data_IF_238075027561
#
_entry.id   IF_238075027561
#
_cell.length_a   1.000
_cell.length_b   1.000
_cell.length_c   1.000
_cell.angle_alpha   90.00
_cell.angle_beta   90.00
_cell.angle_gamma   90.00
#
_symmetry.space_group_name_H-M   'P 1'
#
loop_
_entity.id
_entity.type
_entity.pdbx_description
1 polymer ?
#
# COMPACT_ATOMS: atom_id res chain seq x y z
N UNK A 1 -19.37 14.89 53.17
CA UNK A 1 -19.22 14.64 51.77
C UNK A 1 -17.85 13.45 51.65
N UNK A 2 -18.18 12.10 51.65
CA UNK A 2 -17.54 11.04 51.67
C UNK A 2 -17.22 10.98 50.31
N UNK A 3 -15.69 11.10 49.82
CA UNK A 3 -15.02 10.65 48.58
C UNK A 3 -14.85 9.27 48.66
N UNK A 4 -15.43 8.51 48.14
CA UNK A 4 -14.98 6.91 47.83
C UNK A 4 -14.09 6.79 46.18
N UNK A 5 -13.01 6.94 46.63
CA UNK A 5 -11.35 6.78 45.88
C UNK A 5 -11.87 5.16 45.65
N UNK A 6 -12.19 4.37 44.82
CA UNK A 6 -12.08 2.99 44.72
C UNK A 6 -10.83 2.87 43.70
N UNK A 7 -9.90 2.67 44.51
CA UNK A 7 -8.83 2.36 43.53
C UNK A 7 -8.86 1.16 43.37
N UNK A 8 -8.86 1.07 41.90
CA UNK A 8 -8.40 -0.70 40.96
C UNK A 8 -7.10 -0.77 41.00
N UNK A 9 -7.03 -1.87 42.02
CA UNK A 9 -6.11 -2.92 42.41
C UNK A 9 -5.97 -3.63 40.93
N UNK A 10 -4.48 -3.48 39.79
CA UNK A 10 -4.45 -4.10 39.01
C UNK A 10 -4.41 -5.66 39.74
N UNK A 11 -5.21 -6.60 39.06
CA UNK A 11 -4.48 -7.87 39.80
C UNK A 11 -2.84 -8.25 39.18
N UNK A 12 -1.86 -8.51 39.95
CA UNK A 12 -0.44 -8.54 39.74
C UNK A 12 -0.04 -10.21 38.93
N UNK A 13 -0.52 -10.24 37.97
CA UNK A 13 -0.29 -11.65 37.64
C UNK A 13 1.19 -12.11 37.33
N UNK A 14 1.54 -12.91 38.32
CA UNK A 14 2.68 -13.64 38.62
C UNK A 14 3.36 -13.66 37.17
N UNK A 15 4.89 -13.49 36.81
CA UNK A 15 5.52 -13.73 35.90
C UNK A 15 5.81 -15.01 35.30
N UNK A 16 5.71 -15.85 36.14
CA UNK A 16 5.68 -17.73 35.90
C UNK A 16 4.04 -17.90 35.23
N UNK A 17 3.09 -17.28 35.73
CA UNK A 17 1.82 -17.34 35.05
C UNK A 17 1.51 -16.27 33.64
N UNK A 18 2.02 -15.39 33.53
CA UNK A 18 2.50 -14.68 31.57
C UNK A 18 3.24 -15.17 30.94
N UNK A 19 4.22 -16.41 31.61
CA UNK A 19 5.14 -17.15 30.50
C UNK A 19 4.18 -18.21 30.13
N UNK A 20 2.92 -18.93 30.90
CA UNK A 20 2.08 -19.96 30.04
C UNK A 20 1.44 -19.36 29.38
N UNK A 21 0.59 -18.31 29.80
CA UNK A 21 -0.40 -17.65 29.24
C UNK A 21 -0.30 -17.29 28.00
N UNK A 22 1.03 -16.41 27.78
CA UNK A 22 1.72 -15.80 26.52
C UNK A 22 1.55 -16.91 25.10
N UNK A 23 1.91 -17.89 25.22
CA UNK A 23 1.79 -18.93 24.26
C UNK A 23 0.51 -19.32 24.29
N UNK A 24 -0.14 -19.35 24.88
CA UNK A 24 -1.79 -20.26 24.76
C UNK A 24 -2.34 -19.23 24.13
N UNK A 25 -2.60 -17.87 24.37
CA UNK A 25 -2.99 -16.51 23.85
C UNK A 25 -2.65 -16.29 22.76
N UNK A 26 -1.55 -16.11 22.10
CA UNK A 26 -1.62 -16.57 20.67
C UNK A 26 -1.81 -17.59 20.18
N UNK A 27 -1.86 -19.07 20.43
CA UNK A 27 -2.40 -19.90 20.25
C UNK A 27 -3.49 -20.12 19.43
N UNK A 28 -4.55 -19.64 20.63
CA UNK A 28 -5.73 -19.08 20.37
C UNK A 28 -6.22 -18.07 19.22
N UNK A 29 -5.19 -17.17 19.57
CA UNK A 29 -5.49 -15.78 18.35
C UNK A 29 -5.15 -16.56 16.79
N UNK A 30 -4.27 -17.09 16.79
CA UNK A 30 -4.23 -18.02 15.44
C UNK A 30 -4.64 -18.88 14.60
N UNK A 31 -5.31 -19.74 15.73
CA UNK A 31 -6.40 -20.56 15.46
C UNK A 31 -7.89 -19.73 14.84
N UNK A 32 -7.93 -18.62 15.58
CA UNK A 32 -8.91 -17.90 15.42
C UNK A 32 -8.69 -17.23 13.79
N UNK A 33 -7.81 -16.82 13.45
CA UNK A 33 -7.44 -16.42 12.71
C UNK A 33 -7.39 -16.55 11.27
N UNK A 34 -6.88 -17.94 11.56
CA UNK A 34 -7.02 -19.62 10.62
C UNK A 34 -8.55 -19.62 10.41
N UNK A 35 -9.40 -20.15 11.62
CA UNK A 35 -10.74 -19.92 11.12
C UNK A 35 -11.53 -19.42 10.38
N UNK A 36 -11.75 -18.16 11.02
CA UNK A 36 -11.68 -16.69 10.30
C UNK A 36 -11.40 -16.81 8.75
N UNK A 37 -10.13 -16.78 8.88
CA UNK A 37 -9.46 -17.19 7.17
C UNK A 37 -9.97 -18.37 6.32
N UNK A 38 -10.29 -19.26 6.55
CA UNK A 38 -10.67 -20.50 5.72
C UNK A 38 -12.31 -20.44 5.60
N UNK A 39 -12.99 -20.14 7.03
CA UNK A 39 -14.67 -20.38 6.79
C UNK A 39 -15.26 -18.65 6.26
N UNK A 40 -14.70 -17.39 6.67
CA UNK A 40 -15.76 -16.73 7.17
C UNK A 40 -15.39 -15.81 6.06
N UNK A 41 -13.99 -15.75 5.65
CA UNK A 41 -13.57 -14.69 4.46
C UNK A 41 -13.92 -15.93 3.14
N UNK A 42 -14.21 -16.89 2.60
CA UNK A 42 -14.54 -17.79 1.71
C UNK A 42 -15.74 -17.43 1.47
N UNK A 43 -17.26 -16.67 2.21
CA UNK A 43 -18.43 -16.42 2.24
C UNK A 43 -18.71 -14.84 2.49
N UNK A 44 -17.38 -14.39 2.87
CA UNK A 44 -17.63 -13.34 3.21
C UNK A 44 -16.09 -12.24 2.64
N UNK A 45 -15.77 -12.29 1.93
CA UNK A 45 -14.11 -11.95 1.41
C UNK A 45 -13.96 -10.27 2.00
N UNK A 46 -13.12 -9.93 3.24
CA UNK A 46 -12.66 -8.92 3.60
C UNK A 46 -12.65 -7.69 2.18
N UNK A 47 -12.98 -6.32 2.46
CA UNK A 47 -12.42 -5.49 1.60
C UNK A 47 -11.28 -5.25 1.35
N UNK A 48 -10.64 -4.86 -0.08
CA UNK A 48 -9.18 -4.73 -0.27
C UNK A 48 -8.41 -3.46 1.11
N UNK A 49 -7.28 -3.80 1.68
CA UNK A 49 -6.87 -2.44 2.52
C UNK A 49 -5.77 -1.99 2.09
N UNK A 50 -4.97 -2.74 0.97
CA UNK A 50 -3.89 -1.50 -0.26
C UNK A 50 -4.16 -2.54 -1.39
N UNK A 51 -3.72 -1.37 -2.23
CA UNK A 51 -3.61 -1.29 -3.96
C UNK A 51 -2.27 -2.06 -4.31
N UNK A 52 -2.07 -2.51 -5.43
CA UNK A 52 -1.00 -2.25 -5.96
C UNK A 52 -1.29 -2.07 -7.38
N UNK A 53 -0.69 -0.74 -7.81
CA UNK A 53 -1.59 -0.49 -9.10
C UNK A 53 -0.32 -0.51 -10.26
N UNK A 54 -0.73 -1.36 -11.54
CA UNK A 54 0.18 -1.19 -12.48
C UNK A 54 -0.16 -0.34 -13.59
N UNK A 55 1.07 0.80 -13.15
CA UNK A 55 0.46 2.44 -14.11
C UNK A 55 0.95 2.25 -15.41
N UNK A 56 1.77 1.32 -16.41
CA UNK A 56 2.63 1.58 -17.53
C UNK A 56 3.25 -0.41 -17.74
N UNK A 57 3.23 -0.74 -19.01
CA UNK A 57 4.17 -1.46 -19.42
C UNK A 57 5.26 -1.40 -19.89
N UNK A 58 5.44 -0.58 -19.94
CA UNK A 58 7.18 0.39 -20.72
C UNK A 58 8.01 0.36 -19.57
N UNK A 59 9.06 -0.18 -19.92
CA UNK A 59 10.26 -0.07 -19.16
C UNK A 59 11.38 0.71 -19.92
N UNK A 60 12.33 1.26 -19.58
CA UNK A 60 13.50 1.69 -19.95
C UNK A 60 14.83 1.13 -19.34
N UNK A 61 14.27 -0.16 -18.58
CA UNK A 61 15.29 -1.21 -17.94
C UNK A 61 15.37 -1.94 -18.90
N UNK A 62 16.17 -3.15 -19.14
CA UNK A 62 16.06 -4.49 -19.35
C UNK A 62 16.88 -5.47 -18.53
N UNK A 63 16.47 -5.88 -17.35
CA UNK A 63 16.45 -6.31 -16.45
C UNK A 63 16.14 -8.13 -16.51
N UNK A 64 17.45 -8.96 -16.35
CA UNK A 64 17.33 -10.20 -17.02
C UNK A 64 16.30 -10.75 -16.41
N UNK A 65 15.79 -10.82 -15.04
CA UNK A 65 15.01 -11.78 -14.40
C UNK A 65 13.52 -10.93 -14.60
N UNK A 66 13.09 -10.18 -15.43
CA UNK A 66 12.36 -9.42 -16.07
C UNK A 66 12.05 -8.77 -16.89
N UNK A 67 10.79 -9.92 -17.94
CA UNK A 67 10.43 -9.78 -19.46
C UNK A 67 9.34 -8.74 -19.67
N UNK A 68 9.24 -7.65 -18.69
CA UNK A 68 8.29 -6.71 -19.44
C UNK A 68 8.89 -5.59 -19.93
N UNK A 69 10.35 -5.56 -20.41
CA UNK A 69 10.65 -4.68 -21.36
C UNK A 69 10.39 -5.39 -23.04
N UNK A 70 9.92 -6.53 -23.11
CA UNK A 70 9.86 -6.97 -23.93
C UNK A 70 8.33 -7.19 -24.57
N UNK A 71 7.77 -6.60 -23.43
CA UNK A 71 6.06 -6.31 -23.94
C UNK A 71 5.81 -5.43 -25.12
N UNK A 72 4.71 -5.67 -25.26
CA UNK A 72 4.37 -4.36 -26.63
C UNK A 72 3.30 -3.68 -25.48
N UNK A 73 3.44 -2.42 -25.64
CA UNK A 73 2.42 -1.57 -24.59
C UNK A 73 0.86 -2.02 -24.70
N UNK A 74 0.58 -2.62 -23.76
CA UNK A 74 -0.78 -2.80 -23.19
C UNK A 74 -1.86 -1.52 -23.45
N UNK A 75 -2.96 -1.40 -22.83
CA UNK A 75 -3.73 0.00 -22.82
C UNK A 75 -3.81 0.15 -21.40
N UNK A 76 -3.81 0.88 -20.75
CA UNK A 76 -3.20 2.11 -20.29
C UNK A 76 -4.54 2.52 -19.49
N UNK A 77 -5.04 2.45 -18.27
CA UNK A 77 -5.74 3.11 -17.54
C UNK A 77 -5.78 4.53 -17.63
N UNK A 78 -6.86 5.00 -17.99
CA UNK A 78 -6.90 6.58 -17.84
C UNK A 78 -6.82 6.84 -16.55
N UNK A 79 -6.69 8.06 -16.08
CA UNK A 79 -7.00 8.77 -14.87
C UNK A 79 -8.35 9.26 -14.88
N UNK A 80 -9.30 9.63 -15.38
CA UNK A 80 -10.81 9.55 -15.32
C UNK A 80 -11.59 7.54 -14.91
N UNK A 81 -10.62 6.72 -15.94
CA UNK A 81 -11.51 5.54 -15.94
C UNK A 81 -10.82 4.68 -14.24
N UNK A 82 -9.88 5.37 -13.91
CA UNK A 82 -9.00 4.63 -12.69
C UNK A 82 -9.57 5.58 -11.48
N UNK A 83 -9.91 6.72 -11.44
CA UNK A 83 -11.01 7.38 -11.12
C UNK A 83 -12.68 6.49 -10.32
N UNK A 84 -13.43 6.38 -11.50
CA UNK A 84 -14.37 5.60 -11.99
C UNK A 84 -14.34 4.42 -11.04
N UNK A 85 -12.93 4.02 -11.57
CA UNK A 85 -13.03 2.34 -10.97
C UNK A 85 -12.71 2.18 -9.81
N UNK A 86 -12.55 3.70 -9.02
CA UNK A 86 -12.07 3.41 -6.91
C UNK A 86 -13.06 3.53 -6.33
N UNK A 87 -13.93 4.57 -6.75
CA UNK A 87 -15.12 4.75 -6.55
C UNK A 87 -15.98 3.70 -6.11
N UNK A 88 -15.69 2.12 -6.51
CA UNK A 88 -16.62 1.35 -5.95
C UNK A 88 -16.13 0.91 -4.93
N UNK A 89 -17.71 0.29 -3.91
CA UNK A 89 -17.29 0.56 -2.65
C UNK A 89 -16.63 -1.21 -2.27
N UNK A 90 -15.97 -1.62 -3.23
CA UNK A 90 -14.92 -2.72 -3.15
C UNK A 90 -13.57 -2.09 -2.18
N UNK A 91 -13.90 -0.69 -2.77
CA UNK A 91 -12.20 -0.37 -2.34
C UNK A 91 -12.51 0.81 -1.18
N UNK A 92 -13.49 0.97 -0.47
CA UNK A 92 -14.13 1.97 0.63
C UNK A 92 -13.05 1.56 1.72
N UNK A 93 -12.15 1.07 1.76
CA UNK A 93 -11.24 0.33 3.00
C UNK A 93 -9.93 0.51 2.38
N UNK A 94 -9.28 0.80 1.46
CA UNK A 94 -8.22 0.91 0.81
C UNK A 94 -7.34 1.89 1.90
N UNK A 95 -6.44 1.87 2.10
CA UNK A 95 -5.29 2.46 3.14
C UNK A 95 -4.39 3.23 2.56
N UNK A 96 -3.75 2.16 2.02
CA UNK A 96 -2.78 2.36 0.85
C UNK A 96 -2.58 1.99 -1.09
N UNK A 97 -2.28 2.58 -1.55
CA UNK A 97 -2.22 2.47 -2.93
C UNK A 97 -0.65 2.48 -3.31
N UNK A 98 0.13 1.29 -3.84
CA UNK A 98 1.20 1.44 -4.21
C UNK A 98 1.66 1.86 -6.14
N UNK A 99 2.00 2.49 -6.39
CA UNK A 99 2.16 2.42 -8.00
C UNK A 99 3.84 1.60 -8.41
N UNK A 100 3.18 1.07 -8.92
CA UNK A 100 4.44 0.31 -9.87
C UNK A 100 3.84 -0.03 -11.32
N UNK A 101 4.37 -0.88 -12.20
CA UNK A 101 4.73 -1.21 -13.58
C UNK A 101 6.16 -1.39 -14.16
N UNK A 102 6.03 -1.35 -15.71
CA UNK A 102 7.44 -0.94 -15.92
C UNK A 102 8.33 -0.09 -15.21
N UNK A 103 8.06 1.22 -15.72
CA UNK A 103 8.87 2.74 -14.90
C UNK A 103 7.58 3.55 -15.21
N UNK A 104 6.81 3.73 -13.94
CA UNK A 104 5.85 4.55 -13.68
C UNK A 104 5.92 6.00 -14.07
N UNK A 105 7.66 6.30 -13.64
CA UNK A 105 7.94 7.77 -13.97
C UNK A 105 7.74 8.34 -15.72
N UNK A 106 7.65 7.01 -16.85
CA UNK A 106 7.62 7.69 -17.97
C UNK A 106 6.41 7.95 -18.59
N UNK A 107 5.90 8.04 -17.49
CA UNK A 107 4.23 8.30 -17.73
C UNK A 107 3.63 9.30 -17.57
N UNK A 108 3.26 10.27 -18.68
CA UNK A 108 3.26 11.42 -18.69
C UNK A 108 2.70 12.25 -17.87
N UNK A 109 1.33 11.48 -17.45
CA UNK A 109 0.07 11.67 -16.51
C UNK A 109 -0.15 10.79 -15.50
N UNK A 110 0.60 10.38 -15.02
CA UNK A 110 1.23 9.57 -13.42
C UNK A 110 1.08 10.89 -12.54
N UNK A 111 0.97 12.02 -12.44
CA UNK A 111 0.23 12.79 -11.28
C UNK A 111 -1.30 12.85 -11.36
N UNK A 112 -1.72 12.50 -12.66
CA UNK A 112 -2.91 12.64 -12.11
C UNK A 112 -3.79 11.72 -11.90
N UNK A 113 -2.98 10.10 -12.07
CA UNK A 113 -3.59 8.88 -11.38
C UNK A 113 -3.19 9.12 -9.72
N UNK A 114 -2.48 9.85 -9.34
CA UNK A 114 -2.35 10.18 -8.06
C UNK A 114 -3.83 10.76 -7.38
N UNK A 115 -3.99 11.95 -8.29
CA UNK A 115 -5.53 12.51 -7.96
C UNK A 115 -6.36 11.61 -7.94
N UNK A 116 -6.58 11.37 -9.03
CA UNK A 116 -8.15 10.40 -9.05
C UNK A 116 -7.67 9.55 -7.89
N UNK A 117 -6.67 8.48 -7.66
CA UNK A 117 -7.00 7.65 -6.30
C UNK A 117 -7.24 8.50 -5.15
N UNK A 118 -6.76 9.77 -5.26
CA UNK A 118 -6.95 10.48 -3.95
C UNK A 118 -8.10 11.13 -3.69
N UNK A 119 -8.96 11.53 -5.38
CA UNK A 119 -10.63 11.96 -5.08
C UNK A 119 -11.70 10.92 -5.10
N UNK A 120 -10.71 9.65 -5.36
CA UNK A 120 -12.08 8.55 -5.43
C UNK A 120 -11.90 7.42 -4.21
N UNK A 121 -11.16 7.89 -3.03
CA UNK A 121 -10.95 7.31 -1.91
C UNK A 121 -10.58 7.98 -0.71
N UNK A 122 -11.75 8.75 -0.13
CA UNK A 122 -11.32 9.36 0.86
C UNK A 122 -10.76 8.68 2.22
N UNK A 123 -10.76 6.86 2.53
CA UNK A 123 -10.58 6.55 3.64
C UNK A 123 -9.07 6.86 3.08
N UNK A 124 -8.02 6.49 1.80
CA UNK A 124 -7.06 6.46 1.55
C UNK A 124 -5.89 6.97 2.57
N UNK A 125 -4.84 6.71 2.88
CA UNK A 125 -4.09 7.64 4.09
C UNK A 125 -2.63 8.18 3.04
N UNK A 126 -1.70 6.66 2.42
CA UNK A 126 -0.67 6.84 2.34
C UNK A 126 -0.99 6.52 0.49
N UNK A 127 0.48 7.20 -0.34
CA UNK A 127 0.76 6.14 -1.78
C UNK A 127 2.41 6.42 -1.69
N UNK A 128 2.49 5.14 -2.77
CA UNK A 128 4.46 4.58 -3.08
C UNK A 128 4.15 5.08 -4.15
N UNK A 129 4.97 5.02 -4.44
CA UNK A 129 6.23 4.45 -6.12
C UNK A 129 7.42 4.16 -6.00
N UNK A 130 7.56 2.92 -6.73
CA UNK A 130 8.80 2.20 -7.14
C UNK A 130 9.46 2.36 -8.46
N UNK A 131 10.71 3.15 -8.70
CA UNK A 131 11.17 3.14 -9.82
C UNK A 131 12.35 2.57 -9.77
N UNK A 132 12.87 2.82 -10.79
CA UNK A 132 14.34 2.06 -11.12
C UNK A 132 15.47 3.35 -11.74
N UNK A 133 14.54 4.52 -11.35
CA UNK A 133 15.58 6.25 -11.19
C UNK A 133 16.44 6.12 -12.08
N UNK A 134 16.32 5.12 -13.16
CA UNK A 134 17.67 5.67 -14.24
C UNK A 134 17.80 7.24 -15.57
N UNK A 135 16.63 7.47 -15.26
CA UNK A 135 15.96 8.53 -16.05
C UNK A 135 15.76 9.94 -14.80
N UNK A 136 16.78 9.99 -14.30
CA UNK A 136 16.77 10.75 -12.91
C UNK A 136 16.47 12.13 -12.90
N UNK A 137 16.48 12.93 -13.82
CA UNK A 137 15.46 14.37 -14.18
C UNK A 137 14.23 13.82 -14.49
N UNK A 138 13.45 12.98 -15.21
CA UNK A 138 12.23 12.75 -15.22
C UNK A 138 11.78 12.13 -13.64
N UNK A 139 12.38 11.43 -13.13
CA UNK A 139 11.98 10.52 -11.98
C UNK A 139 11.55 11.71 -10.70
N UNK A 140 13.00 12.94 -11.02
CA UNK A 140 12.72 14.24 -10.35
C UNK A 140 11.51 15.01 -9.77
N UNK A 141 11.24 15.49 -11.52
CA UNK A 141 10.39 15.88 -11.81
C UNK A 141 8.46 15.17 -11.56
N UNK A 142 8.55 14.04 -11.81
CA UNK A 142 7.28 13.28 -11.57
C UNK A 142 7.18 12.74 -10.31
N UNK A 143 8.49 12.89 -9.45
CA UNK A 143 8.12 12.86 -7.72
C UNK A 143 7.52 13.77 -7.21
N UNK A 144 8.23 14.69 -7.78
CA UNK A 144 8.46 16.32 -7.03
C UNK A 144 6.34 16.37 -7.25
N UNK A 145 6.07 16.56 -8.43
CA UNK A 145 4.73 16.85 -9.15
C UNK A 145 3.47 15.43 -8.36
N UNK A 146 3.91 14.58 -8.32
CA UNK A 146 3.04 13.73 -7.43
C UNK A 146 3.04 14.00 -5.91
N UNK A 147 4.34 14.05 -5.30
CA UNK A 147 4.47 14.52 -3.82
C UNK A 147 3.53 15.74 -3.58
N UNK A 148 3.47 16.86 -4.44
CA UNK A 148 2.51 17.64 -4.25
C UNK A 148 1.49 17.92 -3.85
N UNK A 149 0.81 16.91 -5.17
CA UNK A 149 -0.67 16.41 -4.76
C UNK A 149 -0.80 15.31 -3.84
N UNK A 150 -0.31 14.87 -3.48
CA UNK A 150 -0.76 14.20 -2.18
C UNK A 150 -0.30 14.92 -0.57
N UNK A 151 0.76 15.95 -0.51
CA UNK A 151 0.71 17.43 0.43
C UNK A 151 -1.10 17.67 0.40
N UNK A 152 -1.69 17.82 -1.27
CA UNK A 152 -2.56 19.24 -1.40
C UNK A 152 -4.01 17.92 -0.81
N UNK A 153 -3.76 16.50 -0.69
CA UNK A 153 -4.50 15.93 -0.53
C UNK A 153 -4.86 15.43 1.35
N UNK A 154 -3.20 15.94 1.95
CA UNK A 154 -3.50 15.37 3.38
C UNK A 154 -2.52 13.62 3.04
N UNK A 155 -2.10 13.06 2.25
CA UNK A 155 -1.70 11.68 1.69
C UNK A 155 -0.19 12.00 2.00
N UNK A 156 0.35 10.81 2.96
CA UNK A 156 1.65 10.46 2.95
C UNK A 156 2.22 10.05 1.98
N UNK A 157 3.32 10.12 1.31
CA UNK A 157 4.14 9.85 0.00
C UNK A 157 5.15 9.10 0.27
N UNK A 158 5.48 7.76 -0.42
CA UNK A 158 6.76 7.08 0.15
C UNK A 158 7.45 6.80 -1.38
N UNK A 159 8.79 6.63 -1.53
CA UNK A 159 9.30 6.36 -2.91
C UNK A 159 10.39 5.22 -2.54
N UNK A 160 9.97 4.05 -3.44
CA UNK A 160 10.95 3.13 -3.18
C UNK A 160 11.97 3.06 -4.70
N UNK A 161 13.50 3.02 -4.76
CA UNK A 161 14.13 2.82 -5.63
C UNK A 161 14.79 1.47 -5.84
N UNK A 162 14.45 0.91 -7.11
CA UNK A 162 15.23 -0.71 -7.16
C UNK A 162 16.47 -0.76 -7.67
N UNK A 163 17.28 -0.96 -6.95
CA UNK A 163 18.63 -1.43 -6.75
C UNK A 163 19.19 -2.86 -7.27
N UNK A 164 19.55 -3.04 -8.16
CA UNK A 164 20.02 -4.86 -8.16
C UNK A 164 21.32 -4.66 -8.18
N UNK A 165 22.16 -3.43 -8.02
CA UNK A 165 23.62 -3.52 -7.67
C UNK A 165 24.07 -2.20 -7.32
N UNK A 166 25.46 -2.18 -6.77
CA UNK A 166 26.19 -0.96 -6.96
C UNK A 166 27.82 -1.69 -7.05
N UNK A 167 27.68 -0.98 -8.30
CA UNK A 167 29.30 -1.21 -8.23
C UNK A 167 29.93 -1.78 -9.91
N UNK A 168 31.20 -2.31 -10.24
CA UNK A 168 31.16 -3.21 -11.56
C UNK A 168 30.83 -4.43 -11.12
N UNK A 169 29.83 -4.76 -12.04
CA UNK A 169 29.61 -6.25 -12.08
C UNK A 169 29.80 -7.03 -13.08
#
# INVERSE_FOLDING_TARGET
SYCCSKTYKSKFIPAKIKQIIKPFYILVKLLKKDWERKILHQYFPPKPGVINLNANDICNSKCTMCNIWQQKQGVEVSPVELETILKNELFSNVKHIGITGGEPTMREDLPLLYEAACKAIPSLKAMSIITNAIRKNDVIKRVTEVKQICDLYGKDFSMMVSLDGYGEI
#
